data_IF_425608158287
#
_entry.id   IF_425608158287
#
_cell.length_a   1.000
_cell.length_b   1.000
_cell.length_c   1.000
_cell.angle_alpha   90.00
_cell.angle_beta   90.00
_cell.angle_gamma   90.00
#
_symmetry.space_group_name_H-M   'P 1'
#
loop_
_entity.id
_entity.type
_entity.pdbx_description
1 polymer ?
#
# COMPACT_ATOMS: atom_id res chain seq x y z
N UNK A 1 19.94 21.19 32.02
CA UNK A 1 20.84 19.47 31.38
C UNK A 1 19.40 19.00 30.84
N UNK A 2 18.27 18.51 31.71
CA UNK A 2 17.63 17.71 31.66
C UNK A 2 16.55 17.52 30.70
N UNK A 3 15.86 19.22 30.39
CA UNK A 3 15.48 19.42 29.01
C UNK A 3 15.65 18.72 27.76
N UNK A 4 17.31 19.04 27.59
CA UNK A 4 17.81 18.71 26.91
C UNK A 4 17.78 17.19 25.89
N UNK A 5 17.54 16.15 27.46
CA UNK A 5 17.18 14.98 26.83
C UNK A 5 15.91 14.14 26.71
N UNK A 6 15.16 15.38 27.37
CA UNK A 6 13.77 14.80 26.93
C UNK A 6 13.56 15.42 25.75
N UNK A 7 13.80 16.50 24.79
CA UNK A 7 13.79 16.71 23.23
C UNK A 7 14.59 15.83 22.44
N UNK A 8 15.94 15.16 22.83
CA UNK A 8 16.36 14.10 22.14
C UNK A 8 15.74 12.37 22.00
N UNK A 9 14.77 12.15 23.52
CA UNK A 9 13.71 11.54 23.74
C UNK A 9 12.94 11.82 22.21
N UNK A 10 12.28 12.72 22.50
CA UNK A 10 10.65 13.04 21.57
C UNK A 10 11.44 12.83 20.29
N UNK A 11 12.34 13.88 19.76
CA UNK A 11 13.49 12.92 18.30
C UNK A 11 13.13 12.12 17.96
N UNK A 12 13.67 11.10 19.02
CA UNK A 12 13.86 9.61 18.30
C UNK A 12 12.73 8.84 18.37
N UNK A 13 11.95 9.25 19.16
CA UNK A 13 10.10 9.06 19.00
C UNK A 13 9.55 8.99 17.48
N UNK A 14 9.90 10.35 17.28
CA UNK A 14 9.68 11.23 15.83
C UNK A 14 10.32 10.56 14.65
N UNK A 15 11.47 10.27 14.44
CA UNK A 15 12.45 9.94 13.79
C UNK A 15 12.03 7.93 13.72
N UNK A 16 11.81 7.37 14.49
CA UNK A 16 11.22 6.17 14.65
C UNK A 16 9.40 5.86 14.05
N UNK A 17 8.84 6.78 14.18
CA UNK A 17 7.42 6.97 13.94
C UNK A 17 7.29 7.05 12.02
N UNK A 18 8.13 8.09 11.54
CA UNK A 18 8.38 8.43 10.31
C UNK A 18 9.42 7.35 9.98
N UNK A 19 10.08 6.58 10.29
CA UNK A 19 10.82 5.38 9.34
C UNK A 19 9.34 4.28 9.49
N UNK A 20 8.71 4.34 10.29
CA UNK A 20 7.44 2.83 10.03
C UNK A 20 6.48 3.52 9.11
N UNK A 21 6.24 4.95 8.95
CA UNK A 21 5.37 5.16 7.67
C UNK A 21 5.74 5.03 6.58
N UNK A 22 6.93 5.52 6.60
CA UNK A 22 7.63 5.10 5.28
C UNK A 22 7.62 3.63 4.52
N UNK A 23 8.41 2.77 5.39
CA UNK A 23 8.11 1.51 5.40
C UNK A 23 6.71 1.05 5.24
N UNK A 24 6.24 1.14 5.56
CA UNK A 24 4.32 0.73 5.39
C UNK A 24 4.44 1.79 4.33
N UNK A 25 4.39 2.74 3.68
CA UNK A 25 4.01 3.18 2.29
C UNK A 25 4.75 2.19 1.40
N UNK A 26 6.06 2.14 1.36
CA UNK A 26 6.75 1.46 0.22
C UNK A 26 6.90 0.66 0.33
N UNK A 27 6.04 -0.59 1.34
CA UNK A 27 5.34 -1.74 1.53
C UNK A 27 3.98 -1.73 0.27
N UNK A 28 3.45 -0.82 0.44
CA UNK A 28 1.96 -0.77 -0.20
C UNK A 28 2.31 -0.07 -1.61
N UNK A 29 3.55 0.59 -1.94
CA UNK A 29 3.82 1.22 -3.04
C UNK A 29 4.34 0.04 -4.45
N UNK A 30 5.61 -1.10 -3.57
CA UNK A 30 5.80 -2.48 -3.69
C UNK A 30 4.94 -3.16 -4.29
N UNK A 31 3.90 -3.95 -3.18
CA UNK A 31 3.00 -4.76 -3.77
C UNK A 31 1.66 -3.88 -5.08
N UNK A 32 1.77 -2.62 -5.05
CA UNK A 32 0.60 -2.17 -6.05
C UNK A 32 1.77 -2.37 -7.28
N UNK A 33 2.96 -1.78 -7.38
CA UNK A 33 3.56 -2.51 -8.69
C UNK A 33 3.55 -3.50 -8.97
N UNK A 34 4.17 -4.49 -8.15
CA UNK A 34 3.88 -6.19 -8.46
C UNK A 34 2.28 -6.15 -8.95
N UNK A 35 1.42 -5.94 -8.33
CA UNK A 35 0.25 -5.98 -8.82
C UNK A 35 -0.05 -5.58 -10.09
N UNK A 36 -0.24 -4.44 -10.80
CA UNK A 36 -0.23 -3.84 -11.81
C UNK A 36 0.69 -4.48 -13.05
N UNK A 37 1.99 -5.12 -12.61
CA UNK A 37 3.05 -5.58 -13.39
C UNK A 37 2.12 -6.84 -13.78
N UNK A 38 1.39 -7.64 -12.59
CA UNK A 38 0.77 -9.21 -13.36
C UNK A 38 -0.46 -9.12 -13.57
N UNK A 39 -1.25 -7.70 -13.75
CA UNK A 39 -1.85 -7.87 -14.54
C UNK A 39 -1.84 -7.49 -15.71
N UNK A 40 -0.73 -6.72 -16.46
CA UNK A 40 -0.42 -6.54 -17.33
C UNK A 40 0.24 -7.38 -18.15
N UNK A 41 1.10 -8.11 -17.71
CA UNK A 41 1.08 -9.61 -18.17
C UNK A 41 0.16 -10.95 -18.33
N UNK A 42 -1.02 -10.40 -17.33
CA UNK A 42 -2.23 -11.24 -18.13
C UNK A 42 -2.79 -12.30 -16.95
N UNK A 43 -1.11 -12.49 -16.03
CA UNK A 43 -0.76 -13.53 -14.96
C UNK A 43 -2.56 -13.33 -13.85
N UNK A 44 -2.77 -12.01 -13.90
CA UNK A 44 -3.87 -11.98 -12.66
C UNK A 44 -5.08 -11.22 -13.68
N UNK A 45 -5.81 -11.85 -13.77
CA UNK A 45 -7.18 -11.40 -14.76
C UNK A 45 -8.50 -10.40 -13.22
N UNK A 46 -8.15 -9.47 -13.69
CA UNK A 46 -9.32 -8.85 -12.60
C UNK A 46 -10.72 -8.06 -13.26
N UNK A 47 -10.64 -8.62 -14.93
CA UNK A 47 -11.83 -8.28 -15.30
C UNK A 47 -12.63 -9.73 -15.30
N UNK A 48 -14.02 -9.76 -14.32
CA UNK A 48 -14.83 -10.68 -14.37
C UNK A 48 -14.45 -11.71 -13.47
N UNK A 49 -13.56 -11.23 -12.47
CA UNK A 49 -13.24 -12.33 -11.84
C UNK A 49 -14.40 -12.14 -10.62
N UNK A 50 -14.51 -13.83 -9.55
CA UNK A 50 -15.13 -13.13 -8.23
C UNK A 50 -13.79 -13.15 -7.81
N UNK A 51 -14.54 -11.28 -6.86
CA UNK A 51 -13.59 -11.11 -5.82
C UNK A 51 -12.88 -12.18 -4.38
N UNK A 52 -13.48 -13.47 -4.33
CA UNK A 52 -12.86 -14.70 -3.68
C UNK A 52 -12.26 -15.54 -4.35
N UNK A 53 -12.07 -15.45 -5.55
CA UNK A 53 -11.25 -15.94 -6.55
C UNK A 53 -9.56 -15.14 -6.45
N UNK A 54 -9.68 -13.69 -6.57
CA UNK A 54 -8.65 -13.00 -6.91
C UNK A 54 -8.16 -12.61 -5.53
N UNK A 55 -8.67 -12.78 -4.47
CA UNK A 55 -8.15 -12.70 -2.77
C UNK A 55 -7.82 -13.84 -2.33
N UNK A 56 -7.87 -15.15 -3.01
CA UNK A 56 -7.66 -16.43 -2.72
C UNK A 56 -6.04 -16.45 -3.65
N UNK A 57 -6.08 -16.08 -5.12
CA UNK A 57 -5.09 -15.69 -5.95
C UNK A 57 -3.87 -14.67 -5.05
N UNK A 58 -4.10 -13.85 -4.45
CA UNK A 58 -3.47 -12.61 -4.11
C UNK A 58 -2.80 -13.75 -2.74
N UNK A 59 -3.42 -14.45 -2.22
CA UNK A 59 -3.08 -15.09 -0.98
C UNK A 59 -1.83 -15.91 -1.32
N UNK A 60 -2.01 -16.57 -2.53
CA UNK A 60 -0.98 -17.53 -3.03
C UNK A 60 0.13 -16.96 -3.33
N UNK A 61 0.02 -15.84 -4.07
CA UNK A 61 1.27 -14.83 -4.23
C UNK A 61 1.47 -14.23 -3.16
N UNK A 62 1.21 -14.59 -1.47
CA UNK A 62 2.05 -13.96 -1.11
C UNK A 62 2.25 -12.17 -0.54
N UNK A 63 0.58 -11.65 -1.31
CA UNK A 63 0.65 -10.31 -1.12
C UNK A 63 0.52 -9.90 0.00
N UNK A 64 1.01 -8.90 0.82
CA UNK A 64 0.74 -8.33 2.04
C UNK A 64 -0.69 -7.54 2.58
N UNK A 65 -1.42 -8.25 3.28
CA UNK A 65 -2.64 -8.30 3.50
C UNK A 65 -2.43 -6.69 4.70
N UNK A 66 -3.66 -6.14 4.48
CA UNK A 66 -3.83 -5.11 5.56
C UNK A 66 -3.61 -5.04 6.79
N UNK A 67 -4.01 -6.45 7.66
CA UNK A 67 -3.73 -6.89 8.84
C UNK A 67 -1.89 -6.79 9.25
N UNK A 68 -1.31 -7.51 7.74
CA UNK A 68 -0.01 -7.46 8.31
C UNK A 68 0.57 -5.75 8.12
N UNK A 69 -0.18 -4.71 7.03
CA UNK A 69 0.48 -3.36 6.84
C UNK A 69 0.08 -2.75 8.63
N UNK A 70 -0.86 -2.97 8.95
CA UNK A 70 -1.74 -2.42 10.33
C UNK A 70 -0.59 -2.95 11.62
N UNK A 71 0.02 -4.17 11.97
CA UNK A 71 1.09 -4.66 12.75
C UNK A 71 2.15 -3.83 12.64
N UNK A 72 2.85 -3.06 11.56
CA UNK A 72 3.72 -2.37 11.65
C UNK A 72 3.40 -0.78 11.74
N UNK A 73 1.99 -0.62 12.52
CA UNK A 73 1.73 1.13 13.22
C UNK A 73 1.19 0.21 14.46
N UNK A 74 2.60 0.66 14.74
CA UNK A 74 2.39 -0.05 16.73
C UNK A 74 1.24 0.89 17.12
N UNK A 75 0.92 -0.22 18.16
CA UNK A 75 -0.43 0.46 19.26
C UNK A 75 -0.48 2.24 20.02
N UNK A 76 0.32 2.57 19.16
CA UNK A 76 0.59 4.32 20.07
C UNK A 76 -0.46 5.17 19.34
N UNK A 77 -1.24 5.51 19.69
CA UNK A 77 -2.61 6.28 19.07
C UNK A 77 -2.35 7.39 18.38
N UNK A 78 -2.44 7.25 16.96
CA UNK A 78 -3.02 8.73 16.62
C UNK A 78 -4.13 8.14 15.70
N UNK A 79 -5.19 9.03 15.97
CA UNK A 79 -6.53 9.03 15.18
C UNK A 79 -6.11 9.86 13.38
N UNK A 80 -5.27 9.21 12.80
CA UNK A 80 -5.21 9.81 11.81
C UNK A 80 -5.65 8.35 10.58
N UNK A 81 -6.79 8.64 10.65
CA UNK A 81 -7.90 8.26 9.71
C UNK A 81 -7.58 9.30 8.73
N UNK A 82 -7.30 8.77 6.88
CA UNK A 82 -6.98 9.90 6.09
C UNK A 82 -6.31 10.51 5.55
N UNK A 83 -4.75 10.14 5.46
CA UNK A 83 -3.74 10.80 4.74
C UNK A 83 -3.79 9.87 2.86
N UNK A 84 -5.13 9.02 2.90
CA UNK A 84 -5.20 8.07 1.49
C UNK A 84 -6.88 7.96 0.68
N UNK A 85 -7.29 9.24 1.72
CA UNK A 85 -8.77 9.05 0.49
C UNK A 85 -9.33 9.95 -0.32
N UNK A 86 -8.29 10.43 -1.49
CA UNK A 86 -8.51 11.33 -2.09
C UNK A 86 -8.42 10.44 -3.82
N UNK A 87 -9.30 9.52 -4.10
CA UNK A 87 -10.30 9.59 -5.40
C UNK A 87 -11.50 8.42 -5.43
N UNK A 88 -12.20 9.61 -5.96
CA UNK A 88 -13.30 8.62 -6.73
C UNK A 88 -14.49 7.84 -6.08
N UNK A 89 -15.51 8.38 -5.43
CA UNK A 89 -16.44 7.37 -4.53
C UNK A 89 -17.27 6.24 -5.93
N UNK A 90 -17.47 5.35 -5.74
CA UNK A 90 -18.20 4.00 -5.88
C UNK A 90 -18.10 2.78 -4.91
N UNK A 91 -19.43 2.85 -4.37
CA UNK A 91 -19.98 1.82 -3.21
C UNK A 91 -19.19 1.53 -2.31
N UNK A 92 -19.46 1.60 -0.99
CA UNK A 92 -18.97 0.80 0.40
C UNK A 92 -18.91 -0.18 0.33
N UNK A 93 -17.89 -1.29 -0.46
CA UNK A 93 -17.34 -2.54 -0.71
C UNK A 93 -16.82 -2.54 0.21
N UNK A 94 -16.96 -3.40 1.48
CA UNK A 94 -16.12 -3.61 2.42
C UNK A 94 -14.45 -4.27 1.95
N UNK A 95 -13.35 -3.45 2.10
CA UNK A 95 -12.46 -3.71 1.61
C UNK A 95 -11.71 -4.64 2.23
N UNK A 96 -12.26 -5.92 2.04
CA UNK A 96 -11.13 -7.03 2.21
C UNK A 96 -9.47 -6.51 2.57
N UNK A 97 -9.02 -8.11 3.18
CA UNK A 97 -7.52 -7.98 3.10
C UNK A 97 -7.01 -7.25 1.90
N UNK A 98 -7.24 -7.30 1.06
CA UNK A 98 -5.99 -6.95 -0.26
C UNK A 98 -7.36 -5.71 -1.40
N UNK A 99 -7.85 -5.04 0.22
CA UNK A 99 -8.56 -4.17 -0.54
C UNK A 99 -8.00 -2.69 -1.24
N UNK A 100 -6.77 -2.50 -0.87
CA UNK A 100 -5.92 -1.25 -0.99
C UNK A 100 -4.82 -1.51 -2.46
N UNK A 101 -5.22 -3.13 -2.75
CA UNK A 101 -5.04 -3.19 -4.42
C UNK A 101 -6.02 -3.08 -5.37
N UNK A 102 -6.92 -3.66 -4.60
CA UNK A 102 -8.41 -3.70 -5.62
C UNK A 102 -9.22 -2.30 -6.21
N UNK A 103 -8.73 -1.30 -4.71
CA UNK A 103 -8.95 -0.18 -5.57
C UNK A 103 -8.64 1.16 -5.80
N UNK A 104 -7.58 0.50 -6.50
CA UNK A 104 -6.55 0.86 -7.67
C UNK A 104 -7.59 1.35 -8.78
N UNK A 105 -6.99 2.84 -9.68
CA UNK A 105 -7.98 3.29 -10.32
C UNK A 105 -7.43 2.67 -11.99
N UNK A 106 -8.24 2.23 -12.89
CA UNK A 106 -7.67 1.36 -13.81
C UNK A 106 -6.74 1.70 -14.76
N UNK A 107 -6.38 3.50 -14.05
CA UNK A 107 -5.41 4.09 -15.21
C UNK A 107 -3.99 3.58 -14.80
N UNK A 108 -4.38 3.22 -13.50
CA UNK A 108 -2.84 2.71 -12.85
C UNK A 108 -2.31 1.48 -13.52
N UNK A 109 -3.26 0.62 -14.34
CA UNK A 109 -3.62 -0.77 -15.20
C UNK A 109 -2.48 -0.93 -16.27
N UNK A 110 -2.67 0.89 -17.04
CA UNK A 110 -2.23 0.88 -18.11
C UNK A 110 -0.37 0.49 -18.78
N UNK A 111 -0.42 -0.12 -19.53
CA UNK A 111 1.33 -0.81 -20.47
C UNK A 111 2.19 1.12 -20.12
N UNK A 112 1.20 1.95 -20.45
CA UNK A 112 2.32 3.26 -20.59
C UNK A 112 1.95 3.42 -19.32
N UNK A 113 1.54 3.44 -17.92
CA UNK A 113 1.89 4.22 -17.02
C UNK A 113 2.79 3.11 -16.27
N UNK A 114 2.22 1.85 -16.24
CA UNK A 114 3.92 0.97 -15.84
C UNK A 114 4.97 1.72 -17.05
N UNK A 115 5.17 1.55 -18.03
CA UNK A 115 6.70 2.02 -18.72
C UNK A 115 6.92 3.04 -17.98
N UNK A 116 5.87 4.49 -17.92
CA UNK A 116 6.59 5.25 -17.19
C UNK A 116 6.89 5.28 -15.99
N UNK A 117 6.79 4.43 -15.08
CA UNK A 117 7.07 4.38 -13.47
C UNK A 117 8.42 3.69 -14.12
N UNK A 118 8.60 2.72 -14.62
CA UNK A 118 10.01 1.83 -14.81
C UNK A 118 11.46 2.90 -15.39
N UNK A 119 10.93 4.12 -16.20
CA UNK A 119 11.31 5.02 -16.21
C UNK A 119 12.04 6.28 -15.00
N UNK A 120 10.66 6.16 -14.51
CA UNK A 120 11.09 6.99 -12.93
C UNK A 120 12.18 6.28 -12.30
N UNK A 121 12.38 5.14 -12.00
CA UNK A 121 12.88 3.95 -11.33
C UNK A 121 14.28 3.82 -11.75
N UNK A 122 14.09 4.26 -12.88
CA UNK A 122 16.37 4.09 -13.59
C UNK A 122 16.25 2.23 -13.96
N UNK A 123 15.09 1.90 -13.56
CA UNK A 123 14.76 0.87 -14.46
C UNK A 123 14.77 0.45 -15.96
N UNK A 124 16.28 0.07 -17.07
CA UNK A 124 16.36 0.58 -18.05
C UNK A 124 16.07 -1.07 -18.22
#
# INVERSE_FOLDING_TARGET
>A
VEHAKERRALYAKRRAHELRELKAAELVLSNRARFAQLVTAGDVRVLGAPRASLEAKLAELRFTTRSQLASGKGADGGEDEAAAERDGGLGVVEGGEYGYLLRMPLSELTSERVAQLHVQHGDC
#
